data_IF_491996048540
#
_entry.id   IF_491996048540
#
_cell.length_a   1.000
_cell.length_b   1.000
_cell.length_c   1.000
_cell.angle_alpha   90.00
_cell.angle_beta   90.00
_cell.angle_gamma   90.00
#
_symmetry.space_group_name_H-M   'P 1'
#
loop_
_entity.id
_entity.type
_entity.pdbx_description
1 polymer ?
#
# COMPACT_ATOMS: atom_id res chain seq x y z
N UNK A 1 0.43 16.32 -21.96
CA UNK A 1 1.40 16.06 -21.39
C UNK A 1 2.72 15.81 -22.15
N UNK A 2 2.68 15.21 -23.31
CA UNK A 2 3.88 14.92 -23.95
C UNK A 2 4.01 16.14 -25.21
N UNK A 3 3.27 17.56 -25.36
CA UNK A 3 3.59 18.57 -26.55
C UNK A 3 4.52 19.69 -25.12
N UNK A 4 3.66 19.41 -23.77
CA UNK A 4 4.92 20.36 -23.23
C UNK A 4 6.19 20.30 -23.02
N UNK A 5 5.93 19.12 -23.29
CA UNK A 5 7.83 18.61 -22.52
C UNK A 5 8.50 18.62 -24.16
N UNK A 6 7.95 18.71 -24.99
CA UNK A 6 8.54 18.72 -26.31
C UNK A 6 8.67 20.40 -26.37
N UNK A 7 7.61 21.41 -26.14
CA UNK A 7 8.12 23.11 -26.15
C UNK A 7 9.21 23.25 -25.35
N UNK A 8 8.89 22.57 -23.90
CA UNK A 8 10.56 22.99 -22.83
C UNK A 8 11.72 22.45 -23.81
N UNK A 9 11.91 21.01 -24.13
CA UNK A 9 12.87 20.75 -24.74
C UNK A 9 13.40 21.84 -25.81
N UNK A 10 12.75 22.35 -27.00
CA UNK A 10 13.06 23.36 -27.60
C UNK A 10 13.03 24.58 -27.16
N UNK A 11 12.75 24.96 -26.25
CA UNK A 11 12.85 25.88 -25.46
C UNK A 11 14.43 26.35 -24.63
N UNK A 12 14.92 25.18 -24.56
CA UNK A 12 15.99 24.74 -23.47
C UNK A 12 16.99 25.01 -24.84
N UNK A 13 17.31 24.10 -26.01
CA UNK A 13 17.76 24.42 -26.86
C UNK A 13 18.06 25.56 -27.59
N UNK A 14 17.39 26.52 -27.61
CA UNK A 14 16.85 27.67 -28.42
C UNK A 14 18.00 28.52 -27.45
N UNK A 15 17.68 28.20 -26.12
CA UNK A 15 18.50 29.14 -25.14
C UNK A 15 19.72 28.84 -24.91
N UNK A 16 20.28 27.58 -25.56
CA UNK A 16 21.52 27.45 -25.17
C UNK A 16 22.73 27.24 -26.27
N UNK A 17 22.21 27.59 -27.78
CA UNK A 17 22.60 28.35 -29.45
C UNK A 17 22.44 29.43 -28.73
N UNK A 18 21.86 30.36 -28.06
CA UNK A 18 22.11 31.68 -27.88
C UNK A 18 23.37 32.29 -27.12
N UNK A 19 23.12 31.16 -25.89
CA UNK A 19 24.59 31.32 -24.77
C UNK A 19 25.91 30.96 -25.87
N UNK A 20 25.98 30.19 -26.88
CA UNK A 20 27.18 30.02 -27.45
C UNK A 20 27.44 30.83 -28.43
N UNK A 21 26.15 32.03 -29.35
CA UNK A 21 26.28 32.86 -29.67
C UNK A 21 27.44 34.13 -29.05
N UNK A 22 26.33 34.29 -27.67
CA UNK A 22 26.55 35.70 -26.91
C UNK A 22 28.46 35.29 -26.30
N UNK A 23 28.59 33.83 -25.91
CA UNK A 23 30.03 33.55 -25.52
C UNK A 23 31.03 34.18 -26.56
N UNK A 24 30.73 33.49 -27.99
CA UNK A 24 31.83 34.86 -28.96
C UNK A 24 31.92 35.99 -28.67
N UNK A 25 31.21 36.72 -28.45
CA UNK A 25 30.61 38.13 -28.41
C UNK A 25 31.03 39.16 -27.69
N UNK A 26 31.28 38.89 -26.28
CA UNK A 26 31.81 39.38 -24.57
C UNK A 26 32.08 38.59 -24.07
N UNK A 27 33.75 39.48 -23.61
CA UNK A 27 34.65 38.22 -22.89
C UNK A 27 34.63 39.26 -21.62
N UNK A 28 33.23 38.94 -20.79
CA UNK A 28 33.69 39.43 -19.48
C UNK A 28 33.33 38.53 -18.43
N UNK A 29 33.96 38.12 -17.40
CA UNK A 29 34.02 36.93 -16.47
C UNK A 29 32.76 36.77 -15.36
N UNK A 30 31.64 37.85 -15.59
CA UNK A 30 30.54 37.62 -14.88
C UNK A 30 29.50 37.32 -15.49
N UNK A 31 29.27 37.20 -16.61
CA UNK A 31 27.75 36.47 -17.59
C UNK A 31 28.18 34.95 -17.37
N UNK A 32 29.02 34.41 -17.07
CA UNK A 32 29.81 33.10 -17.25
C UNK A 32 29.33 32.26 -16.18
N UNK A 33 29.30 33.26 -15.51
CA UNK A 33 28.90 32.33 -13.82
C UNK A 33 27.23 32.10 -13.95
N UNK A 34 26.66 33.35 -14.07
CA UNK A 34 25.41 32.52 -14.01
C UNK A 34 24.87 31.43 -15.27
N UNK A 35 25.43 31.03 -16.38
CA UNK A 35 25.02 30.26 -17.23
C UNK A 35 25.55 28.93 -16.62
N UNK A 36 27.02 29.02 -16.07
CA UNK A 36 27.03 27.42 -15.19
C UNK A 36 26.23 27.38 -14.21
N UNK A 37 25.60 28.02 -13.54
CA UNK A 37 24.67 27.71 -12.55
C UNK A 37 23.37 27.39 -13.17
N UNK A 38 23.07 27.99 -14.08
CA UNK A 38 21.65 27.47 -14.84
C UNK A 38 21.45 26.52 -15.60
N UNK A 39 22.67 26.03 -16.09
CA UNK A 39 22.71 24.62 -16.66
C UNK A 39 22.79 23.72 -15.58
N UNK A 40 23.65 23.73 -14.83
CA UNK A 40 23.58 22.46 -13.29
C UNK A 40 22.14 22.45 -12.46
N UNK A 41 21.55 23.46 -12.57
CA UNK A 41 19.96 24.14 -12.04
C UNK A 41 19.12 22.96 -13.00
N UNK A 42 19.14 23.26 -14.47
CA UNK A 42 18.02 22.39 -15.37
C UNK A 42 18.60 21.09 -15.43
N UNK A 43 19.55 20.76 -15.48
CA UNK A 43 20.42 19.11 -15.31
C UNK A 43 19.64 18.24 -14.18
N UNK A 44 19.72 19.39 -13.42
CA UNK A 44 19.19 18.83 -11.84
C UNK A 44 17.93 18.11 -11.84
N UNK A 45 17.06 19.32 -12.41
CA UNK A 45 15.63 19.43 -12.36
C UNK A 45 15.27 18.02 -13.06
N UNK A 46 15.83 18.37 -14.55
CA UNK A 46 15.89 17.22 -15.55
C UNK A 46 16.29 15.55 -14.78
N UNK A 47 17.09 15.33 -14.11
CA UNK A 47 17.55 13.99 -13.31
C UNK A 47 16.44 13.90 -12.56
N UNK A 48 15.73 14.77 -11.60
CA UNK A 48 14.60 14.91 -10.77
C UNK A 48 13.39 14.09 -11.28
N UNK A 49 12.91 14.52 -12.26
CA UNK A 49 11.83 14.24 -13.14
C UNK A 49 12.34 12.52 -13.39
N UNK A 50 13.12 12.35 -14.50
CA UNK A 50 13.41 11.40 -14.42
C UNK A 50 12.87 9.75 -13.38
N UNK A 51 13.86 10.23 -11.98
CA UNK A 51 13.45 9.30 -10.97
C UNK A 51 11.79 9.36 -10.83
N UNK A 52 11.06 10.62 -10.74
CA UNK A 52 9.66 10.48 -10.41
C UNK A 52 8.85 9.72 -11.74
N UNK A 53 9.50 9.97 -12.59
CA UNK A 53 8.54 9.01 -13.66
C UNK A 53 8.75 7.34 -13.37
N UNK A 54 10.12 7.00 -13.64
CA UNK A 54 10.37 5.84 -13.11
C UNK A 54 9.73 5.17 -12.28
N UNK A 55 8.96 5.76 -10.62
CA UNK A 55 8.71 5.98 -9.46
C UNK A 55 7.47 5.73 -9.74
N UNK A 56 6.79 6.48 -10.89
CA UNK A 56 5.48 6.38 -10.94
C UNK A 56 4.86 5.04 -11.51
N UNK A 57 5.69 4.95 -12.68
CA UNK A 57 5.45 3.60 -13.36
C UNK A 57 5.51 2.20 -12.91
N UNK A 58 6.70 2.35 -11.55
CA UNK A 58 6.67 1.50 -10.49
C UNK A 58 5.41 0.66 -10.00
N UNK A 59 5.02 2.21 -9.70
CA UNK A 59 3.85 2.34 -8.51
C UNK A 59 2.20 1.92 -9.04
N UNK A 60 2.17 1.89 -10.61
CA UNK A 60 1.08 2.00 -11.48
C UNK A 60 1.39 0.12 -11.66
N UNK A 61 2.84 -0.77 -12.03
CA UNK A 61 2.95 -1.76 -12.25
C UNK A 61 2.49 -2.71 -11.09
N UNK A 62 3.43 -2.06 -9.73
CA UNK A 62 2.95 -2.59 -8.78
C UNK A 62 1.23 -2.75 -8.34
N UNK A 63 0.70 -1.87 -8.58
CA UNK A 63 -0.82 -1.66 -8.96
C UNK A 63 -1.59 -2.50 -9.29
N UNK A 64 -1.26 -2.73 -10.48
CA UNK A 64 -1.55 -3.52 -11.29
C UNK A 64 -1.67 -5.06 -10.69
N UNK A 65 -0.50 -5.18 -10.51
CA UNK A 65 0.13 -6.74 -10.19
C UNK A 65 -0.97 -7.20 -8.59
N UNK A 66 -0.87 -5.75 -8.17
CA UNK A 66 -1.92 -5.94 -6.94
C UNK A 66 -3.41 -6.39 -7.11
N UNK A 67 -4.08 -5.57 -8.23
CA UNK A 67 -5.17 -5.60 -8.35
C UNK A 67 -5.59 -6.96 -9.63
N UNK A 68 -4.62 -7.57 -10.43
CA UNK A 68 -5.03 -8.56 -10.94
C UNK A 68 -5.35 -10.11 -9.94
N UNK A 69 -6.34 -10.98 -9.95
CA UNK A 69 -6.88 -11.92 -9.70
C UNK A 69 -6.14 -13.05 -9.83
N UNK A 70 -5.89 -14.51 -9.51
CA UNK A 70 -5.01 -15.58 -9.87
C UNK A 70 -6.83 -16.16 -10.62
N UNK A 71 -7.49 -15.59 -11.77
CA UNK A 71 -8.27 -16.60 -12.33
C UNK A 71 -8.20 -16.21 -13.73
N UNK A 72 -8.84 -17.14 -14.65
CA UNK A 72 -8.28 -16.48 -16.04
C UNK A 72 -9.61 -15.75 -16.49
N UNK A 73 -9.72 -15.26 -17.73
CA UNK A 73 -9.97 -13.74 -18.03
C UNK A 73 -11.10 -14.26 -18.42
N UNK A 74 -11.79 -15.19 -18.44
CA UNK A 74 -13.06 -15.80 -19.06
C UNK A 74 -13.60 -15.69 -17.72
N UNK A 75 -13.35 -16.26 -16.15
CA UNK A 75 -14.03 -15.93 -15.27
C UNK A 75 -14.15 -14.94 -14.34
N UNK A 76 -13.63 -13.98 -14.77
CA UNK A 76 -13.46 -12.79 -14.67
C UNK A 76 -14.50 -11.96 -15.05
N UNK A 77 -14.85 -12.10 -16.28
CA UNK A 77 -16.13 -12.06 -17.36
C UNK A 77 -17.23 -12.34 -16.90
N UNK A 78 -17.20 -13.55 -16.44
CA UNK A 78 -18.19 -14.26 -15.85
C UNK A 78 -19.12 -13.35 -14.66
N UNK A 79 -17.78 -13.19 -13.91
CA UNK A 79 -18.56 -12.47 -12.65
C UNK A 79 -19.10 -10.87 -12.82
N UNK A 80 -18.33 -10.33 -14.14
CA UNK A 80 -18.57 -9.11 -14.40
C UNK A 80 -20.25 -9.17 -14.93
N UNK A 81 -20.80 -10.54 -15.86
CA UNK A 81 -21.94 -10.36 -16.22
C UNK A 81 -22.71 -11.33 -15.19
N UNK A 82 -22.28 -11.38 -14.08
CA UNK A 82 -23.57 -12.00 -12.80
C UNK A 82 -23.36 -13.48 -12.84
N UNK A 83 -22.49 -14.06 -13.38
CA UNK A 83 -22.46 -15.87 -13.54
C UNK A 83 -21.65 -16.34 -12.43
N UNK A 84 -21.49 -17.18 -11.30
CA UNK A 84 -20.58 -17.78 -11.18
C UNK A 84 -19.36 -18.88 -11.48
N UNK A 85 -18.46 -18.39 -12.19
CA UNK A 85 -17.71 -19.65 -12.67
C UNK A 85 -16.72 -20.24 -11.63
N UNK A 86 -16.86 -21.39 -12.11
CA UNK A 86 -15.87 -22.60 -11.53
C UNK A 86 -14.62 -21.96 -11.63
N UNK A 87 -13.72 -21.97 -10.66
CA UNK A 87 -12.06 -21.99 -10.49
C UNK A 87 -11.36 -23.25 -10.16
N UNK A 88 -10.51 -23.70 -11.09
CA UNK A 88 -9.54 -24.72 -10.91
C UNK A 88 -8.49 -24.21 -10.15
N UNK A 89 -8.02 -25.42 -9.79
CA UNK A 89 -6.21 -25.25 -9.09
C UNK A 89 -6.42 -24.20 -8.18
N UNK A 90 -7.54 -24.26 -6.84
CA UNK A 90 -7.48 -23.24 -6.31
C UNK A 90 -6.31 -24.70 -4.80
N UNK A 91 -5.08 -23.92 -4.24
CA UNK A 91 -4.81 -24.47 -3.08
C UNK A 91 -5.16 -24.99 -1.87
N UNK A 92 -6.35 -24.65 -1.94
CA UNK A 92 -7.71 -25.36 -0.47
C UNK A 92 -7.95 -27.07 -1.00
N UNK A 93 -8.49 -27.66 0.13
CA UNK A 93 -9.27 -28.81 0.20
C UNK A 93 -10.23 -28.75 -0.35
N UNK A 94 -10.98 -28.95 -1.43
CA UNK A 94 -12.76 -29.00 -1.84
C UNK A 94 -13.02 -30.34 -0.80
N UNK A 95 -14.38 -29.85 -0.29
CA UNK A 95 -15.33 -31.05 0.33
C UNK A 95 -16.45 -31.49 -1.18
N UNK A 96 -16.53 -32.95 -0.94
CA UNK A 96 -17.77 -33.30 -1.74
C UNK A 96 -19.25 -32.08 -1.85
N UNK A 97 -19.22 -31.41 -3.26
CA UNK A 97 -19.76 -30.58 -3.84
C UNK A 97 -19.62 -28.97 -3.65
N UNK A 98 -17.94 -28.78 -2.56
CA UNK A 98 -18.01 -27.45 -2.62
C UNK A 98 -16.96 -27.00 -3.79
N UNK A 99 -17.39 -25.82 -4.68
CA UNK A 99 -16.87 -25.19 -5.62
C UNK A 99 -16.56 -24.01 -5.09
N UNK A 100 -14.65 -24.17 -5.76
CA UNK A 100 -14.64 -22.42 -6.08
C UNK A 100 -15.02 -21.91 -6.69
N UNK A 101 -15.55 -20.19 -6.60
CA UNK A 101 -15.77 -18.97 -7.29
C UNK A 101 -14.91 -18.20 -7.56
N UNK A 102 -14.02 -17.69 -6.57
CA UNK A 102 -13.43 -16.57 -6.45
C UNK A 102 -11.79 -17.16 -5.82
N UNK A 103 -10.41 -16.93 -6.80
CA UNK A 103 -9.40 -16.81 -6.57
C UNK A 103 -8.72 -15.72 -6.21
N UNK A 104 -7.75 -14.99 -5.42
CA UNK A 104 -7.24 -13.44 -5.53
C UNK A 104 -5.96 -13.53 -4.43
N UNK A 105 -4.89 -12.76 -4.91
CA UNK A 105 -4.58 -12.33 -4.05
C UNK A 105 -4.88 -11.47 -2.93
N UNK A 106 -4.67 -11.51 -1.83
CA UNK A 106 -5.74 -10.39 -0.70
C UNK A 106 -4.48 -10.43 0.54
N UNK A 107 -4.75 -9.17 1.38
CA UNK A 107 -3.88 -8.96 2.38
C UNK A 107 -4.81 -8.55 3.56
N UNK A 108 -4.56 -9.34 4.55
CA UNK A 108 -5.77 -9.55 5.93
C UNK A 108 -4.83 -8.24 6.79
N UNK A 109 -5.84 -7.20 7.15
CA UNK A 109 -5.55 -6.46 8.05
C UNK A 109 -6.00 -6.69 8.95
N UNK A 110 -5.11 -6.71 10.77
CA UNK A 110 -5.34 -6.70 11.45
C UNK A 110 -4.88 -5.42 12.88
N UNK A 111 -5.54 -4.83 12.96
CA UNK A 111 -5.77 -3.57 14.18
C UNK A 111 -5.62 -4.12 15.38
N UNK A 112 -4.27 -3.10 16.10
CA UNK A 112 -4.70 -4.36 17.28
C UNK A 112 -3.74 -3.43 18.24
N UNK A 113 -4.02 -2.84 19.17
CA UNK A 113 -3.72 -2.27 20.48
C UNK A 113 -3.28 -2.36 20.90
N UNK A 114 -1.53 -2.23 20.81
CA UNK A 114 -0.08 -2.57 21.00
C UNK A 114 0.23 -1.76 22.22
N UNK A 115 0.92 -1.83 23.29
CA UNK A 115 1.84 -1.37 24.11
C UNK A 115 2.95 -0.63 22.90
N UNK A 116 2.75 0.67 22.35
CA UNK A 116 3.92 0.99 21.91
C UNK A 116 4.97 2.14 22.44
N UNK A 117 4.65 2.42 23.47
CA UNK A 117 6.05 2.90 24.37
C UNK A 117 5.62 2.93 25.46
N UNK A 118 6.72 3.54 26.87
CA UNK A 118 6.19 4.04 28.24
C UNK A 118 7.38 4.94 28.01
N UNK A 119 5.93 6.40 27.98
CA UNK A 119 5.90 7.37 29.07
C UNK A 119 6.43 7.57 30.13
N UNK A 120 7.58 8.35 30.78
CA UNK A 120 8.17 8.91 32.08
C UNK A 120 8.63 10.36 31.77
N UNK A 121 7.76 10.84 32.91
CA UNK A 121 8.14 12.03 33.49
C UNK A 121 9.30 11.95 34.57
N UNK A 122 10.92 12.11 33.93
CA UNK A 122 11.97 12.09 34.96
C UNK A 122 12.16 13.71 35.26
N UNK A 123 11.40 14.25 36.47
CA UNK A 123 12.07 15.34 36.68
C UNK A 123 12.68 14.92 38.25
N UNK A 124 13.94 14.76 37.97
CA UNK A 124 14.74 14.34 39.71
C UNK A 124 16.31 14.82 39.71
N UNK A 125 16.36 15.47 40.61
CA UNK A 125 17.83 16.13 40.77
C UNK A 125 18.31 15.10 41.56
N UNK A 126 20.07 15.00 40.55
CA UNK A 126 20.88 13.84 41.74
C UNK A 126 21.71 15.10 42.04
N UNK A 127 22.29 14.82 43.24
CA UNK A 127 22.85 15.44 43.83
C UNK A 127 23.95 14.00 45.23
N UNK A 128 25.39 14.37 44.10
CA UNK A 128 26.05 12.94 44.56
C UNK A 128 26.65 13.65 46.21
N UNK A 129 26.29 13.28 47.18
CA UNK A 129 26.92 13.50 48.50
C UNK A 129 28.87 12.64 49.19
N UNK A 130 28.28 11.81 48.11
CA UNK A 130 30.36 11.22 48.90
C UNK A 130 30.35 10.45 46.77
N UNK A 131 31.81 9.72 47.08
CA UNK A 131 32.24 8.70 46.08
C UNK A 131 31.49 7.92 46.57
N UNK A 132 30.53 7.81 45.53
CA UNK A 132 29.56 5.97 45.58
C UNK A 132 28.59 6.49 46.04
N UNK A 133 27.57 7.92 46.61
CA UNK A 133 27.08 7.76 47.17
C UNK A 133 26.05 9.46 46.53
N UNK A 134 24.48 9.25 46.05
CA UNK A 134 23.92 9.74 45.48
C UNK A 134 22.65 9.88 45.66
N UNK A 135 21.88 11.28 46.39
CA UNK A 135 20.65 11.13 46.90
C UNK A 135 19.72 12.01 45.62
N UNK A 136 18.52 11.37 45.18
CA UNK A 136 17.50 11.76 44.24
C UNK A 136 16.49 12.32 44.97
N UNK A 137 15.49 13.50 44.67
CA UNK A 137 14.28 13.66 44.82
C UNK A 137 13.64 13.83 43.12
N UNK A 138 13.11 12.39 43.13
CA UNK A 138 12.15 12.48 41.87
C UNK A 138 11.20 11.53 42.14
N UNK A 139 10.40 11.59 41.92
CA UNK A 139 9.04 10.24 41.80
C UNK A 139 8.78 10.01 40.37
N UNK A 140 9.60 8.92 39.89
CA UNK A 140 9.75 8.45 38.66
C UNK A 140 7.94 8.02 38.30
N UNK A 141 6.80 8.63 37.63
CA UNK A 141 5.70 7.76 37.50
C UNK A 141 6.55 7.37 35.82
N UNK A 142 5.72 6.28 35.26
CA UNK A 142 5.99 5.65 34.22
C UNK A 142 4.80 4.94 33.74
N UNK A 143 3.99 5.60 32.99
CA UNK A 143 2.64 4.96 31.91
C UNK A 143 2.81 4.46 30.23
N UNK A 144 2.63 2.85 30.43
CA UNK A 144 2.57 2.53 29.34
C UNK A 144 1.60 3.15 27.85
N UNK A 145 1.87 3.64 26.97
CA UNK A 145 1.60 4.34 25.87
C UNK A 145 0.97 3.14 24.93
N UNK A 146 -0.37 2.74 24.82
CA UNK A 146 -0.93 2.11 23.99
C UNK A 146 -1.15 2.77 23.00
N UNK A 147 -0.17 2.21 21.71
CA UNK A 147 -1.09 2.88 20.11
C UNK A 147 -1.58 1.87 19.46
N UNK A 148 -2.14 2.11 18.32
CA UNK A 148 -2.52 1.11 17.36
C UNK A 148 -1.63 1.00 16.20
N UNK A 149 -1.72 -0.26 16.23
CA UNK A 149 -0.60 -1.24 15.50
C UNK A 149 -1.22 -1.84 14.45
N UNK A 150 -1.21 -1.45 13.07
CA UNK A 150 -1.90 -2.11 11.88
C UNK A 150 -1.03 -3.34 11.57
N UNK A 151 -1.35 -4.73 11.97
CA UNK A 151 -0.57 -6.15 10.84
C UNK A 151 -1.14 -6.01 9.73
N UNK A 152 -0.47 -6.11 8.61
CA UNK A 152 -0.91 -6.95 7.62
C UNK A 152 -0.26 -7.97 6.59
N UNK A 153 -0.81 -8.81 6.85
CA UNK A 153 -0.51 -10.17 6.35
C UNK A 153 -0.99 -10.77 4.80
N UNK A 154 0.19 -10.79 4.10
CA UNK A 154 -0.05 -10.68 2.27
C UNK A 154 -0.31 -12.38 2.00
N UNK A 155 -1.32 -13.00 1.62
CA UNK A 155 -1.77 -14.02 1.11
C UNK A 155 -2.66 -14.14 0.09
N UNK A 156 -3.28 -14.94 -0.03
CA UNK A 156 -4.82 -15.44 -0.86
C UNK A 156 -6.02 -15.75 -0.29
N UNK A 157 -6.83 -15.40 -1.04
CA UNK A 157 -8.25 -15.59 -0.74
C UNK A 157 -9.17 -16.44 -1.69
N UNK A 158 -9.66 -17.31 -1.20
CA UNK A 158 -11.07 -18.29 -1.98
C UNK A 158 -11.82 -18.27 -1.54
N UNK A 159 -13.15 -18.00 -2.38
CA UNK A 159 -14.45 -18.22 -1.86
C UNK A 159 -15.21 -19.49 -2.65
N UNK A 160 -16.01 -20.09 -2.07
CA UNK A 160 -16.53 -21.04 -2.20
C UNK A 160 -17.75 -20.66 -2.10
N UNK A 161 -18.25 -21.78 -2.41
CA UNK A 161 -20.48 -22.06 -2.18
C UNK A 161 -20.25 -22.09 -0.55
N UNK A 162 -19.32 -22.58 -0.04
CA UNK A 162 -19.50 -22.59 1.05
C UNK A 162 -19.23 -22.07 2.53
N UNK A 163 -17.48 -21.55 1.93
CA UNK A 163 -17.01 -20.97 3.04
C UNK A 163 -15.59 -19.90 2.17
N UNK A 164 -15.37 -18.95 2.89
CA UNK A 164 -14.80 -17.95 2.67
C UNK A 164 -13.23 -18.58 3.32
N UNK A 165 -12.06 -18.36 2.64
CA UNK A 165 -10.59 -19.24 3.07
C UNK A 165 -9.84 -18.40 2.69
N UNK A 166 -9.31 -17.43 3.43
CA UNK A 166 -8.22 -16.96 3.68
C UNK A 166 -6.25 -17.50 4.12
N UNK A 167 -5.82 -17.81 3.16
CA UNK A 167 -4.45 -18.40 3.44
C UNK A 167 -3.24 -17.68 3.43
N UNK A 168 -2.83 -18.35 4.81
CA UNK A 168 -1.38 -17.26 5.19
C UNK A 168 -1.39 -18.32 6.58
N UNK A 169 -0.02 -18.97 6.19
CA UNK A 169 0.95 -19.18 7.45
C UNK A 169 0.53 -19.06 9.11
N UNK A 170 0.76 -17.98 9.38
CA UNK A 170 0.12 -16.87 10.98
C UNK A 170 -1.20 -16.59 11.29
N UNK A 171 -1.72 -16.34 9.88
CA UNK A 171 -2.86 -15.38 10.32
C UNK A 171 -4.50 -15.76 8.99
N UNK A 172 -4.55 -16.80 8.91
CA UNK A 172 -5.25 -17.60 7.83
C UNK A 172 -6.35 -17.90 8.92
N UNK A 173 -7.34 -17.38 7.89
CA UNK A 173 -8.95 -18.05 8.60
C UNK A 173 -9.43 -18.44 7.81
N UNK A 174 -10.45 -19.20 8.63
CA UNK A 174 -11.94 -19.68 7.53
C UNK A 174 -13.36 -18.97 8.19
N UNK A 175 -14.12 -19.07 7.24
CA UNK A 175 -15.33 -18.46 7.57
C UNK A 175 -16.69 -19.31 6.56
N UNK A 176 -17.46 -19.90 7.44
CA UNK A 176 -18.79 -20.39 6.63
C UNK A 176 -19.71 -18.94 6.12
N UNK A 177 -20.18 -19.82 5.29
CA UNK A 177 -20.99 -18.45 4.47
C UNK A 177 -22.33 -18.58 5.54
N UNK A 178 -22.95 -19.57 6.04
CA UNK A 178 -23.98 -19.64 6.87
C UNK A 178 -23.75 -18.80 7.99
N UNK A 179 -22.49 -19.17 8.57
CA UNK A 179 -22.12 -17.93 9.85
C UNK A 179 -21.79 -16.29 9.40
N UNK A 180 -21.89 -16.31 8.23
CA UNK A 180 -21.73 -14.62 7.61
C UNK A 180 -22.81 -13.93 8.23
N UNK A 181 -22.79 -13.11 9.03
CA UNK A 181 -23.85 -11.74 9.32
C UNK A 181 -24.16 -10.47 8.71
N UNK A 182 -22.73 -10.04 8.17
CA UNK A 182 -21.92 -8.78 7.52
C UNK A 182 -21.41 -8.34 6.42
N UNK A 183 -21.45 -8.16 5.44
CA UNK A 183 -20.35 -7.71 4.63
C UNK A 183 -20.26 -6.19 4.34
N UNK A 184 -19.06 -5.48 4.71
CA UNK A 184 -19.12 -4.01 4.39
C UNK A 184 -17.72 -4.03 3.55
N UNK A 185 -17.84 -3.02 2.44
CA UNK A 185 -17.18 -2.90 1.68
C UNK A 185 -16.56 -1.03 2.30
N UNK A 186 -15.42 -1.57 2.66
CA UNK A 186 -14.22 0.15 3.26
C UNK A 186 -13.27 -0.06 2.48
N UNK A 187 -13.41 1.71 1.67
CA UNK A 187 -12.00 1.83 0.95
C UNK A 187 -11.05 0.94 0.64
N UNK A 188 -11.27 -0.07 -0.55
CA UNK A 188 -10.09 -0.46 -0.74
C UNK A 188 -9.83 -2.18 0.15
N UNK A 189 -10.81 -2.48 0.90
CA UNK A 189 -10.43 -3.36 1.56
C UNK A 189 -12.54 -3.55 2.37
N UNK A 190 -12.84 -4.67 2.56
CA UNK A 190 -13.62 -5.73 2.07
C UNK A 190 -13.86 -6.56 4.32
N UNK A 191 -15.02 -6.11 5.23
CA UNK A 191 -14.74 -6.33 6.12
C UNK A 191 -16.19 -7.35 6.65
N UNK A 192 -16.08 -8.57 6.86
CA UNK A 192 -16.70 -9.29 6.72
C UNK A 192 -16.87 -10.14 8.12
N UNK A 193 -18.12 -9.67 8.70
CA UNK A 193 -18.31 -10.13 10.25
C UNK A 193 -19.31 -11.55 10.17
N UNK A 194 -18.83 -12.94 11.07
CA UNK A 194 -19.43 -13.99 11.22
C UNK A 194 -19.74 -13.84 12.69
N UNK A 195 -20.36 -13.57 13.16
CA UNK A 195 -21.30 -13.53 14.21
C UNK A 195 -20.33 -12.75 15.51
N UNK A 196 -19.48 -13.12 16.71
CA UNK A 196 -18.44 -12.43 17.62
C UNK A 196 -17.28 -11.39 16.55
N UNK A 197 -17.10 -12.15 15.52
CA UNK A 197 -15.29 -11.78 15.12
C UNK A 197 -15.45 -11.57 13.75
N UNK A 198 -14.68 -10.27 13.78
CA UNK A 198 -14.69 -9.04 12.21
C UNK A 198 -13.21 -9.29 11.41
N UNK A 199 -13.64 -9.60 10.36
CA UNK A 199 -12.10 -10.00 9.46
C UNK A 199 -12.30 -8.91 8.64
N UNK A 200 -11.11 -8.05 8.34
CA UNK A 200 -10.81 -7.11 7.30
C UNK A 200 -9.67 -7.58 6.76
N UNK A 201 -10.02 -7.58 5.05
CA UNK A 201 -8.93 -7.65 4.50
C UNK A 201 -9.03 -6.73 2.77
N UNK A 202 -7.51 -6.49 2.48
CA UNK A 202 -7.88 -6.12 1.01
C UNK A 202 -7.80 -7.52 0.01
N UNK A 203 -8.61 -7.10 -1.12
CA UNK A 203 -8.55 -7.93 -2.01
C UNK A 203 -8.22 -7.09 -3.27
N UNK A 204 -7.69 -8.16 -4.48
CA UNK A 204 -7.30 -7.60 -6.06
C UNK A 204 -9.00 -7.60 -6.37
N UNK A 205 -9.34 -6.59 -7.31
CA UNK A 205 -11.03 -6.30 -7.68
C UNK A 205 -11.67 -6.66 -6.41
N UNK A 206 -11.79 -5.56 -5.52
CA UNK A 206 -12.87 -5.65 -4.67
C UNK A 206 -14.41 -5.77 -5.10
N UNK A 207 -14.46 -4.85 -6.51
CA UNK A 207 -16.01 -4.98 -6.78
C UNK A 207 -16.19 -6.65 -7.10
N UNK A 208 -15.45 -7.41 -7.88
CA UNK A 208 -16.12 -8.84 -8.19
C UNK A 208 -15.86 -9.50 -6.90
N UNK A 209 -15.17 -9.59 -6.47
CA UNK A 209 -15.24 -9.94 -5.02
C UNK A 209 -16.72 -10.16 -4.07
N UNK A 210 -17.33 -9.18 -4.29
CA UNK A 210 -18.60 -8.50 -3.42
C UNK A 210 -19.91 -8.49 -4.41
N UNK A 211 -19.64 -8.82 -5.41
CA UNK A 211 -20.48 -9.29 -6.70
C UNK A 211 -20.78 -11.09 -6.23
N UNK A 212 -19.41 -11.63 -6.65
CA UNK A 212 -19.34 -13.07 -6.65
C UNK A 212 -20.28 -13.43 -5.12
N UNK A 213 -19.86 -12.77 -4.08
CA UNK A 213 -19.95 -13.25 -2.57
C UNK A 213 -21.90 -13.22 -2.80
N UNK A 214 -22.10 -11.69 -3.20
CA UNK A 214 -23.70 -11.35 -3.32
C UNK A 214 -24.19 -12.57 -3.77
N UNK A 215 -23.90 -13.02 -5.12
CA UNK A 215 -24.30 -14.49 -5.79
C UNK A 215 -24.44 -15.36 -5.10
N UNK A 216 -23.43 -15.78 -4.22
CA UNK A 216 -23.23 -16.82 -3.57
C UNK A 216 -24.20 -17.03 -2.28
N UNK A 217 -24.54 -15.84 -1.75
CA UNK A 217 -24.78 -15.60 -0.62
C UNK A 217 -26.64 -15.49 -0.84
N UNK A 218 -27.37 -15.58 -2.33
CA UNK A 218 -28.42 -15.21 -2.27
C UNK A 218 -29.05 -14.00 -2.16
N UNK A 219 -28.28 -12.71 -1.58
CA UNK A 219 -28.66 -11.88 -1.50
C UNK A 219 -28.19 -10.50 -2.74
#
# INVERSE_FOLDING_TARGET
MRIVAIIFGILAAIVDLILVIVSIAVPEVSLWGWIVVLTIVTVGLFFSANKVKKQKEARQAAQVARNTPFMEENAISAIAQGELPVVTGTPILLEEGEVAHYYAPATKIVTKNKAVGRTGSGAGVRVRVAKGVSVSTGGGSSRTVFGEVTETYSGAIVLTNRRIVFIHNQAGFECKISALTAVTPVDGSVVVQAGSKTYQFSVARQDLFVSALSMVTGK
#
